data_IF_526166320776
#
_entry.id   IF_526166320776
#
_cell.length_a   1.000
_cell.length_b   1.000
_cell.length_c   1.000
_cell.angle_alpha   90.00
_cell.angle_beta   90.00
_cell.angle_gamma   90.00
#
_symmetry.space_group_name_H-M   'P 1'
#
loop_
_entity.id
_entity.type
_entity.pdbx_description
1 polymer ?
#
# COMPACT_ATOMS: atom_id res chain seq x y z
N UNK A 1 49.64 3.47 -19.64
CA UNK A 1 50.04 3.58 -18.77
C UNK A 1 48.75 2.95 -17.82
N UNK A 2 48.82 2.22 -17.16
CA UNK A 2 48.04 1.67 -16.07
C UNK A 2 48.08 2.45 -14.52
N UNK A 3 46.66 2.74 -14.38
CA UNK A 3 46.78 3.64 -12.93
C UNK A 3 45.36 2.07 -12.16
N UNK A 4 45.95 1.22 -11.52
CA UNK A 4 44.98 0.53 -10.55
C UNK A 4 44.96 1.05 -9.26
N UNK A 5 43.91 1.78 -9.37
CA UNK A 5 43.74 2.19 -8.22
C UNK A 5 42.76 1.30 -7.09
N UNK A 6 43.16 1.06 -6.08
CA UNK A 6 42.68 0.00 -4.96
C UNK A 6 41.43 0.19 -4.61
N UNK A 7 40.55 -1.11 -4.37
CA UNK A 7 39.22 -1.15 -3.86
C UNK A 7 39.53 -0.96 -2.23
N UNK A 8 39.13 0.29 -1.80
CA UNK A 8 39.10 -0.29 -0.27
C UNK A 8 38.27 -0.34 0.40
N UNK A 9 37.79 -1.71 0.54
CA UNK A 9 36.34 -2.61 1.13
C UNK A 9 36.12 -1.60 2.62
N UNK A 10 35.37 -0.76 2.75
CA UNK A 10 34.80 -0.07 4.13
C UNK A 10 33.82 -1.06 4.58
N UNK A 11 33.94 -2.64 4.67
CA UNK A 11 33.17 -3.14 5.69
C UNK A 11 32.88 -3.10 7.26
N UNK A 12 32.20 -2.29 8.11
CA UNK A 12 31.68 -2.49 9.16
C UNK A 12 31.46 -1.29 10.32
N UNK A 13 29.46 -1.27 9.99
CA UNK A 13 29.21 -0.67 10.84
C UNK A 13 28.05 -1.12 10.64
N UNK A 14 27.02 -2.15 10.73
CA UNK A 14 25.45 -2.80 10.97
C UNK A 14 25.80 -2.93 12.76
N UNK A 15 25.98 -1.83 13.36
CA UNK A 15 25.19 -2.02 14.90
C UNK A 15 24.09 -2.28 14.89
N UNK A 16 23.73 -3.66 15.03
CA UNK A 16 22.03 -3.63 15.93
C UNK A 16 21.61 -3.35 16.59
N UNK A 17 20.59 -2.13 16.92
CA UNK A 17 20.10 -1.97 18.25
C UNK A 17 18.62 -2.67 18.51
N UNK A 18 19.03 -3.65 19.03
CA UNK A 18 18.15 -4.79 20.13
C UNK A 18 17.49 -4.08 20.85
N UNK A 19 16.02 -3.64 20.94
CA UNK A 19 14.95 -3.13 21.68
C UNK A 19 14.58 -4.22 22.58
N UNK A 20 15.50 -5.02 23.25
CA UNK A 20 14.48 -5.93 24.53
C UNK A 20 14.19 -5.31 26.05
N UNK A 21 13.18 -5.37 26.69
CA UNK A 21 12.78 -4.50 27.57
C UNK A 21 11.14 -4.21 27.93
N UNK A 22 10.42 -4.33 28.93
CA UNK A 22 10.26 -5.65 29.47
C UNK A 22 8.93 -5.65 30.06
N UNK A 23 8.27 -7.01 30.45
CA UNK A 23 7.23 -7.14 31.11
C UNK A 23 7.20 -6.30 32.24
N UNK A 24 6.22 -5.61 32.88
CA UNK A 24 6.08 -5.64 34.26
C UNK A 24 4.67 -4.41 34.17
N UNK A 25 3.18 -4.51 34.47
CA UNK A 25 2.70 -5.46 36.03
C UNK A 25 1.89 -5.47 36.11
N UNK A 26 0.96 -6.97 35.92
CA UNK A 26 -0.30 -7.40 36.44
C UNK A 26 -0.84 -6.84 37.75
N UNK A 27 -1.71 -5.74 37.58
CA UNK A 27 -2.96 -5.54 38.49
C UNK A 27 -4.22 -6.09 38.85
N UNK A 28 -4.51 -7.03 39.36
CA UNK A 28 -5.99 -7.69 39.68
C UNK A 28 -6.17 -6.42 40.58
N UNK A 29 -7.66 -6.82 40.73
CA UNK A 29 -8.62 -6.63 41.28
C UNK A 29 -9.68 -5.15 41.38
N UNK A 30 -10.73 -6.23 41.27
CA UNK A 30 -12.34 -6.43 41.67
C UNK A 30 -13.45 -6.66 41.00
N UNK A 31 -13.83 -7.72 41.17
CA UNK A 31 -15.40 -7.95 40.62
C UNK A 31 -16.73 -7.16 41.20
N UNK A 32 -17.69 -6.73 40.91
CA UNK A 32 -18.66 -7.45 40.60
C UNK A 32 -20.02 -6.64 40.29
N UNK A 33 -21.14 -6.03 39.40
CA UNK A 33 -21.78 -7.38 38.39
C UNK A 33 -22.79 -6.39 37.01
N UNK A 34 -22.95 -7.26 36.16
CA UNK A 34 -23.99 -6.84 34.85
C UNK A 34 -24.25 -6.07 34.50
N UNK A 35 -24.32 -5.60 32.85
CA UNK A 35 -25.58 -6.29 32.45
C UNK A 35 -24.91 -6.33 31.09
N UNK A 36 -25.69 -7.66 30.84
CA UNK A 36 -25.62 -8.79 29.31
C UNK A 36 -26.45 -7.03 28.03
N UNK A 37 -25.91 -6.75 27.02
CA UNK A 37 -26.39 -6.34 26.39
C UNK A 37 -26.10 -7.14 24.83
N UNK A 38 -27.26 -7.96 24.87
CA UNK A 38 -27.34 -8.87 23.58
C UNK A 38 -27.91 -7.88 22.56
N UNK A 39 -27.57 -7.15 21.63
CA UNK A 39 -28.18 -6.46 20.43
C UNK A 39 -26.99 -6.84 19.11
N UNK A 40 -27.39 -7.87 18.52
CA UNK A 40 -26.76 -8.48 17.29
C UNK A 40 -27.46 -7.14 16.36
N UNK A 41 -26.65 -6.57 16.38
CA UNK A 41 -26.40 -5.21 14.85
C UNK A 41 -25.68 -6.07 13.73
N UNK A 42 -26.24 -6.81 12.99
CA UNK A 42 -25.42 -7.23 11.67
C UNK A 42 -25.31 -6.30 10.92
N UNK A 43 -24.44 -5.63 10.85
CA UNK A 43 -23.56 -4.54 10.17
C UNK A 43 -23.63 -5.75 9.02
N UNK A 44 -23.92 -5.20 7.16
CA UNK A 44 -23.47 -5.70 6.13
C UNK A 44 -22.15 -5.98 6.18
N UNK A 45 -21.54 -7.32 6.51
CA UNK A 45 -20.09 -7.74 6.04
C UNK A 45 -20.34 -7.18 4.36
N UNK A 46 -20.11 -5.96 3.99
CA UNK A 46 -19.31 -5.86 3.15
C UNK A 46 -17.98 -6.52 3.04
N UNK A 47 -17.99 -7.61 1.80
CA UNK A 47 -16.58 -8.52 1.64
C UNK A 47 -15.68 -7.61 1.01
N UNK A 48 -14.62 -7.04 2.18
CA UNK A 48 -13.73 -6.38 2.19
C UNK A 48 -13.04 -7.11 1.61
N UNK A 49 -12.64 -6.73 0.87
CA UNK A 49 -12.43 -7.35 -0.68
C UNK A 49 -10.37 -6.36 -0.15
N UNK A 50 -9.61 -6.83 0.40
CA UNK A 50 -8.95 -6.40 0.66
C UNK A 50 -7.47 -7.00 -0.38
N UNK A 51 -7.49 -6.39 -1.68
CA UNK A 51 -7.04 -6.83 -3.19
C UNK A 51 -6.27 -5.14 -2.99
N UNK A 52 -5.34 -5.06 -2.22
CA UNK A 52 -4.67 -3.93 -2.20
C UNK A 52 -4.82 -3.10 -0.72
N UNK A 53 -3.80 -2.19 0.35
CA UNK A 53 -4.06 -1.66 0.75
C UNK A 53 -5.01 -0.35 0.80
N UNK A 54 -5.76 -0.32 2.10
CA UNK A 54 -6.77 0.27 1.31
C UNK A 54 -6.77 1.86 1.31
N UNK A 55 -5.38 2.46 2.43
CA UNK A 55 -5.24 3.68 2.68
C UNK A 55 -4.06 3.88 1.83
N UNK A 56 -3.48 2.88 1.06
CA UNK A 56 -2.52 3.23 0.22
C UNK A 56 -2.94 3.89 -1.05
N UNK A 57 -4.36 2.81 -1.72
CA UNK A 57 -5.17 3.20 -2.68
C UNK A 57 -5.57 4.58 -2.42
N UNK A 58 -6.54 4.96 -1.12
CA UNK A 58 -7.00 6.40 -1.08
C UNK A 58 -6.15 7.38 -1.11
N UNK A 59 -4.71 7.26 -1.01
CA UNK A 59 -3.60 8.11 -1.01
C UNK A 59 -3.17 8.29 -2.63
N UNK A 60 -3.28 7.41 -3.41
CA UNK A 60 -3.49 7.10 -4.68
C UNK A 60 -4.00 8.08 -5.54
N UNK A 61 -5.23 7.81 -5.19
CA UNK A 61 -6.58 8.90 -6.08
C UNK A 61 -6.61 9.91 -5.25
N UNK A 62 -6.00 10.32 -4.31
CA UNK A 62 -5.94 11.75 -3.78
C UNK A 62 -4.84 12.46 -4.71
N UNK A 63 -3.70 11.94 -5.20
CA UNK A 63 -2.24 12.16 -5.87
C UNK A 63 -2.72 12.28 -7.45
N UNK A 64 -3.87 11.04 -7.60
CA UNK A 64 -4.73 11.37 -9.47
C UNK A 64 -5.24 12.65 -9.48
N UNK A 65 -6.06 12.75 -8.61
CA UNK A 65 -6.81 13.86 -8.45
C UNK A 65 -6.38 15.07 -8.93
N UNK A 66 -5.05 15.54 -8.08
CA UNK A 66 -4.04 16.53 -8.31
C UNK A 66 -3.25 16.74 -9.76
N UNK A 67 -3.13 15.15 -9.75
CA UNK A 67 -2.15 15.16 -11.17
C UNK A 67 -3.48 15.59 -12.24
N UNK A 68 -4.54 15.53 -12.19
CA UNK A 68 -5.53 16.04 -13.26
C UNK A 68 -5.34 17.65 -13.63
N UNK A 69 -5.42 18.58 -12.25
CA UNK A 69 -4.89 19.76 -12.16
C UNK A 69 -3.66 20.40 -12.50
N UNK A 70 -2.35 19.02 -12.46
CA UNK A 70 -1.05 19.92 -12.94
C UNK A 70 -0.68 19.37 -14.15
N UNK A 71 -0.99 18.36 -14.87
CA UNK A 71 -1.24 17.82 -16.12
C UNK A 71 -2.08 16.54 -16.51
N UNK A 72 -2.55 17.13 -16.88
CA UNK A 72 -3.88 16.42 -17.96
C UNK A 72 -3.56 15.13 -18.61
N UNK A 73 -2.71 15.46 -19.16
CA UNK A 73 -2.18 13.93 -20.26
C UNK A 73 -1.89 13.15 -19.41
N UNK A 74 -1.20 13.12 -18.39
CA UNK A 74 -0.45 12.37 -17.66
C UNK A 74 -1.47 11.28 -16.77
N UNK A 75 -2.64 12.37 -16.53
CA UNK A 75 -3.55 12.18 -15.57
C UNK A 75 -4.47 11.06 -16.49
N UNK A 76 -5.10 11.29 -17.79
CA UNK A 76 -6.29 10.33 -18.36
C UNK A 76 -5.16 9.14 -18.63
N UNK A 77 -3.69 9.14 -19.16
CA UNK A 77 -3.08 8.06 -19.10
C UNK A 77 -2.87 7.34 -18.01
N UNK A 78 -2.94 7.61 -16.69
CA UNK A 78 -2.64 6.73 -15.40
C UNK A 78 -4.35 6.60 -14.99
N UNK A 79 -5.38 7.44 -15.07
CA UNK A 79 -6.39 6.91 -14.66
C UNK A 79 -6.99 5.51 -15.46
N UNK A 80 -6.47 5.66 -16.66
CA UNK A 80 -6.70 4.72 -17.64
C UNK A 80 -6.45 3.46 -17.11
N UNK A 81 -4.85 3.26 -17.07
CA UNK A 81 -3.81 2.27 -15.87
C UNK A 81 -4.82 1.43 -14.91
N UNK A 82 -4.91 2.30 -14.31
CA UNK A 82 -5.54 2.44 -12.84
C UNK A 82 -6.94 2.00 -13.07
N UNK A 83 -7.88 2.16 -13.88
CA UNK A 83 -9.38 1.54 -13.65
C UNK A 83 -8.95 -0.01 -14.74
N UNK A 84 -8.36 -0.12 -15.35
CA UNK A 84 -8.35 -1.54 -15.75
C UNK A 84 -7.35 -2.57 -14.86
N UNK A 85 -6.44 -1.85 -13.83
CA UNK A 85 -5.97 -2.82 -13.53
C UNK A 85 -6.64 -3.30 -12.22
N UNK A 86 -8.13 -2.28 -11.59
CA UNK A 86 -9.32 -2.71 -10.80
C UNK A 86 -10.26 -3.56 -11.30
N UNK A 87 -10.38 -2.76 -12.41
CA UNK A 87 -11.50 -4.07 -13.03
C UNK A 87 -11.15 -5.65 -13.73
N UNK A 88 -9.95 -5.06 -13.64
CA UNK A 88 -9.66 -6.82 -13.87
C UNK A 88 -9.44 -7.68 -12.18
N UNK A 89 -8.89 -6.67 -11.16
CA UNK A 89 -9.09 -7.44 -9.49
C UNK A 89 -10.20 -7.80 -9.49
N UNK A 90 -11.33 -6.82 -9.80
CA UNK A 90 -12.63 -7.17 -9.67
C UNK A 90 -13.18 -8.36 -9.92
N UNK A 91 -12.99 -9.03 -11.41
CA UNK A 91 -13.43 -10.29 -12.03
C UNK A 91 -12.67 -11.13 -11.28
N UNK A 92 -11.35 -11.47 -10.84
CA UNK A 92 -10.52 -12.09 -10.17
C UNK A 92 -11.52 -12.34 -8.98
N UNK A 93 -11.89 -11.26 -7.90
CA UNK A 93 -12.58 -11.68 -7.08
C UNK A 93 -14.08 -12.64 -7.06
N UNK A 94 -14.55 -12.11 -8.16
CA UNK A 94 -15.76 -12.95 -8.37
C UNK A 94 -15.47 -14.86 -8.61
N UNK A 95 -14.27 -14.93 -8.82
CA UNK A 95 -13.83 -16.33 -8.91
C UNK A 95 -12.79 -16.83 -8.20
N UNK A 96 -11.99 -16.07 -7.40
CA UNK A 96 -11.06 -16.34 -6.15
C UNK A 96 -12.24 -17.56 -5.22
N UNK A 97 -12.56 -17.81 -4.81
CA UNK A 97 -13.15 -18.84 -3.97
C UNK A 97 -13.68 -20.20 -4.51
N UNK A 98 -13.34 -19.71 -5.84
CA UNK A 98 -13.22 -21.55 -6.64
C UNK A 98 -11.72 -22.09 -6.86
N UNK A 99 -10.86 -21.06 -6.58
CA UNK A 99 -9.44 -21.54 -6.93
C UNK A 99 -8.42 -21.91 -5.75
N UNK A 100 -7.63 -22.34 -5.98
CA UNK A 100 -6.91 -23.47 -4.89
C UNK A 100 -6.10 -21.80 -4.28
N UNK A 101 -5.41 -22.10 -3.00
CA UNK A 101 -4.68 -21.08 -2.23
C UNK A 101 -3.63 -20.80 -3.05
N UNK A 102 -2.43 -21.54 -3.19
CA UNK A 102 -1.65 -21.49 -4.52
C UNK A 102 -1.77 -20.31 -5.48
N UNK A 103 -3.20 -20.78 -6.36
CA UNK A 103 -3.45 -19.28 -7.24
C UNK A 103 -3.55 -18.18 -6.99
N UNK A 104 -4.51 -18.05 -5.52
CA UNK A 104 -5.07 -16.81 -4.49
C UNK A 104 -3.75 -16.26 -4.09
N UNK A 105 -2.98 -16.89 -3.91
CA UNK A 105 -1.87 -16.10 -3.46
C UNK A 105 -0.62 -15.23 -4.47
N UNK A 106 -0.42 -16.31 -5.60
CA UNK A 106 0.16 -15.52 -6.54
C UNK A 106 -0.97 -14.21 -7.38
N UNK A 107 -1.85 -14.39 -7.58
CA UNK A 107 -2.81 -13.39 -7.99
C UNK A 107 -2.84 -12.44 -6.93
N UNK A 108 -2.83 -12.43 -5.72
CA UNK A 108 -3.42 -11.44 -4.71
C UNK A 108 -2.06 -10.52 -4.78
N UNK A 109 -0.69 -11.07 -4.63
CA UNK A 109 0.90 -10.65 -4.53
C UNK A 109 0.59 -9.94 -5.79
N UNK A 110 0.18 -10.06 -7.33
CA UNK A 110 0.25 -9.78 -8.34
C UNK A 110 -0.47 -8.73 -8.69
N UNK A 111 -1.81 -8.61 -8.25
CA UNK A 111 -2.42 -7.16 -7.99
C UNK A 111 -1.98 -6.00 -7.20
N UNK A 112 -1.32 -6.73 -6.07
CA UNK A 112 -1.15 -5.49 -4.76
C UNK A 112 0.12 -5.11 -6.00
N UNK A 113 1.05 -5.49 -6.46
CA UNK A 113 2.42 -5.30 -6.59
C UNK A 113 2.07 -4.45 -7.83
N UNK A 114 0.90 -4.66 -8.34
CA UNK A 114 0.29 -4.08 -10.11
C UNK A 114 -0.19 -2.81 -9.43
N UNK A 115 -1.32 -2.46 -8.66
CA UNK A 115 -1.95 -1.11 -7.81
C UNK A 115 -0.77 -0.39 -7.29
N UNK A 116 0.27 -1.32 -6.55
CA UNK A 116 1.16 -0.63 -5.68
C UNK A 116 1.95 0.43 -6.68
N UNK A 117 2.28 0.07 -7.60
CA UNK A 117 3.46 0.58 -9.07
C UNK A 117 2.71 1.17 -9.81
N UNK A 118 1.51 1.50 -10.31
CA UNK A 118 0.27 2.59 -10.76
C UNK A 118 0.82 3.61 -9.72
N UNK A 119 0.09 3.37 -8.56
CA UNK A 119 0.25 4.37 -7.66
C UNK A 119 1.57 5.24 -7.55
N UNK A 120 2.65 4.20 -7.76
CA UNK A 120 3.96 5.05 -7.53
C UNK A 120 4.46 5.82 -9.03
N UNK A 121 3.65 5.24 -10.12
CA UNK A 121 3.59 5.32 -11.61
C UNK A 121 3.12 7.41 -11.06
N UNK A 122 1.65 7.21 -10.70
CA UNK A 122 1.03 8.76 -10.34
C UNK A 122 1.81 9.60 -9.72
N UNK A 123 2.30 8.60 -8.47
CA UNK A 123 2.81 10.07 -7.33
C UNK A 123 4.26 10.71 -7.95
N UNK A 124 5.51 9.62 -9.12
CA UNK A 124 6.20 10.54 -9.93
C UNK A 124 5.83 11.50 -10.78
N UNK A 125 4.40 11.11 -11.47
CA UNK A 125 3.97 12.10 -12.31
C UNK A 125 4.31 13.65 -11.67
N UNK A 126 3.29 13.11 -10.32
CA UNK A 126 2.41 14.47 -9.80
C UNK A 126 3.64 15.80 -9.66
N UNK A 127 5.43 15.09 -9.02
CA UNK A 127 6.11 15.04 -8.26
C UNK A 127 6.76 16.00 -9.78
N UNK A 128 6.91 15.15 -10.26
CA UNK A 128 7.50 15.52 -12.06
C UNK A 128 6.81 17.05 -12.72
N UNK A 129 5.55 16.99 -12.76
CA UNK A 129 5.22 18.05 -13.45
C UNK A 129 4.69 19.61 -12.01
N UNK A 130 5.17 19.01 -11.14
CA UNK A 130 5.29 20.17 -9.60
C UNK A 130 6.28 20.56 -9.90
N UNK A 131 7.10 19.87 -10.12
CA UNK A 131 8.76 20.31 -9.92
C UNK A 131 8.78 21.18 -11.02
N UNK A 132 8.33 20.96 -12.52
CA UNK A 132 8.93 21.71 -13.76
C UNK A 132 8.04 22.83 -13.27
N UNK A 133 7.35 22.75 -12.61
CA UNK A 133 6.26 24.48 -12.53
C UNK A 133 6.89 25.41 -11.72
N UNK A 134 8.10 24.86 -10.65
CA UNK A 134 8.88 25.26 -9.53
C UNK A 134 9.94 25.52 -10.41
N UNK A 135 10.75 25.15 -10.96
CA UNK A 135 11.50 25.41 -11.92
C UNK A 135 11.58 26.58 -13.19
N UNK A 136 10.44 26.93 -13.68
CA UNK A 136 9.58 27.94 -14.26
C UNK A 136 9.54 29.52 -13.99
N UNK A 137 9.59 29.18 -12.54
CA UNK A 137 9.68 30.77 -11.55
C UNK A 137 11.04 31.20 -11.85
#
# INVERSE_FOLDING_TARGET
MKKTIAVVTFCALLAGCQQAGNRSVTKAEKAEPAQATETSSMLPTRPEVSVGNDAALYTCMKELNALQQVAPAAYQSKNAELNQILAQAKLYTQVRANLSSEINGILDSGYQYRIGKTCNDIRTALTQALVERVEKI
#
